data_IF_448919640390
#
_entry.id   IF_448919640390
#
_cell.length_a   1.000
_cell.length_b   1.000
_cell.length_c   1.000
_cell.angle_alpha   90.00
_cell.angle_beta   90.00
_cell.angle_gamma   90.00
#
_symmetry.space_group_name_H-M   'P 1'
#
loop_
_entity.id
_entity.type
_entity.pdbx_description
1 polymer ?
#
# COMPACT_ATOMS: atom_id res chain seq x y z
N UNK A 1 -3.60 21.04 15.53
CA UNK A 1 -2.99 19.55 15.80
C UNK A 1 -3.29 18.60 14.94
N UNK A 2 -2.67 17.92 14.69
CA UNK A 2 -3.29 16.92 13.55
C UNK A 2 -3.48 15.41 14.26
N UNK A 3 -4.71 15.02 14.34
CA UNK A 3 -5.09 13.55 14.96
C UNK A 3 -4.42 12.53 13.80
N UNK A 4 -4.02 12.08 14.07
CA UNK A 4 -3.33 10.46 13.66
C UNK A 4 -4.13 9.16 14.31
N UNK A 5 -4.93 8.27 13.54
CA UNK A 5 -5.20 7.50 14.04
C UNK A 5 -4.38 6.13 13.85
N UNK A 6 -3.80 5.04 14.47
CA UNK A 6 -3.51 3.87 14.67
C UNK A 6 -4.12 2.70 14.30
N UNK A 7 -4.13 2.23 13.34
CA UNK A 7 -4.92 1.03 13.09
C UNK A 7 -4.15 -0.28 13.11
N UNK A 8 -4.46 -1.30 13.43
CA UNK A 8 -3.23 -2.48 13.23
C UNK A 8 -4.98 -3.74 12.39
N UNK A 9 -5.03 -3.87 10.95
CA UNK A 9 -6.05 -4.27 10.19
C UNK A 9 -5.08 -5.92 9.53
N UNK A 10 -3.67 -6.12 9.66
CA UNK A 10 -2.68 -7.27 9.76
C UNK A 10 -2.73 -7.17 8.15
N UNK A 11 -2.48 -8.07 7.68
CA UNK A 11 -2.44 -8.38 5.69
C UNK A 11 -3.89 -8.47 5.53
N UNK A 12 -4.52 -7.85 4.40
CA UNK A 12 -5.65 -8.14 3.89
C UNK A 12 -5.05 -8.65 2.50
N UNK A 13 -6.85 -9.43 1.54
CA UNK A 13 -6.63 -9.72 0.60
C UNK A 13 -7.98 -9.58 0.20
N UNK A 14 -8.07 -9.72 -1.35
CA UNK A 14 -9.03 -9.58 -2.43
C UNK A 14 -9.94 -10.66 -1.73
N UNK A 15 -11.31 -9.96 -1.51
CA UNK A 15 -12.31 -11.05 -0.87
C UNK A 15 -12.03 -11.45 0.72
N UNK A 16 -11.41 -10.41 1.61
CA UNK A 16 -11.41 -10.78 2.76
C UNK A 16 -12.76 -9.52 3.40
N UNK A 17 -13.09 -9.48 4.48
CA UNK A 17 -13.59 -8.93 5.49
C UNK A 17 -12.91 -8.88 6.99
N UNK A 18 -12.20 -7.46 7.09
CA UNK A 18 -11.24 -7.36 7.93
C UNK A 18 -12.28 -8.10 9.19
N UNK A 19 -11.25 -8.05 10.28
CA UNK A 19 -11.55 -8.86 11.57
C UNK A 19 -12.40 -7.80 12.47
N UNK A 20 -13.12 -8.25 12.98
CA UNK A 20 -14.77 -7.62 13.83
C UNK A 20 -14.24 -7.74 15.01
N UNK A 21 -14.17 -7.05 16.37
CA UNK A 21 -13.61 -5.48 16.17
C UNK A 21 -12.02 -4.82 16.05
N UNK A 22 -11.64 -4.12 15.32
CA UNK A 22 -10.77 -3.66 14.84
C UNK A 22 -10.96 -2.52 15.59
N UNK A 23 -9.48 -2.59 16.70
CA UNK A 23 -9.52 -1.08 17.62
C UNK A 23 -8.48 -0.11 16.50
N UNK A 24 -8.91 1.14 16.80
CA UNK A 24 -8.20 2.15 16.46
C UNK A 24 -7.96 3.16 17.08
N UNK A 25 -6.52 3.36 17.59
CA UNK A 25 -5.90 4.36 18.82
C UNK A 25 -5.69 5.57 17.80
N UNK A 26 -5.40 6.62 19.15
CA UNK A 26 -5.22 8.10 17.85
C UNK A 26 -3.96 8.47 18.91
N UNK A 27 -3.32 9.14 18.08
CA UNK A 27 -1.79 10.16 19.02
C UNK A 27 -2.08 11.46 18.45
N UNK A 28 -1.14 12.16 18.69
CA UNK A 28 -0.80 13.79 18.13
C UNK A 28 0.20 13.49 17.07
N UNK A 29 0.69 14.95 16.72
CA UNK A 29 1.97 14.84 15.78
C UNK A 29 3.37 14.29 16.34
N UNK A 30 3.37 14.23 17.79
CA UNK A 30 4.27 14.16 18.59
C UNK A 30 4.40 12.48 19.39
N UNK A 31 3.26 11.81 18.71
CA UNK A 31 3.52 10.86 19.47
C UNK A 31 2.34 10.13 21.13
N UNK A 32 1.74 11.67 21.36
CA UNK A 32 1.41 11.42 22.31
C UNK A 32 -0.52 10.69 22.44
N UNK A 33 -0.81 10.07 22.90
CA UNK A 33 -2.12 9.62 23.03
C UNK A 33 -3.23 10.61 23.05
N UNK A 34 -4.23 10.90 22.01
CA UNK A 34 -5.64 11.53 21.81
C UNK A 34 -6.77 10.85 22.75
N UNK A 35 -7.33 11.26 23.53
CA UNK A 35 -8.39 10.44 24.14
C UNK A 35 -9.73 10.87 23.35
N UNK A 36 -10.47 10.11 22.85
CA UNK A 36 -11.50 10.35 21.91
C UNK A 36 -12.70 10.79 22.63
N UNK A 37 -12.91 10.32 24.02
CA UNK A 37 -13.97 10.94 24.77
C UNK A 37 -14.21 12.46 24.82
N UNK A 38 -13.09 13.27 24.68
CA UNK A 38 -13.22 14.55 24.51
C UNK A 38 -14.49 14.76 23.78
N UNK A 39 -14.60 14.25 22.68
CA UNK A 39 -15.16 15.11 21.91
C UNK A 39 -16.85 14.07 22.10
N UNK A 40 -17.84 15.22 21.30
CA UNK A 40 -19.29 14.83 21.17
C UNK A 40 -19.84 14.06 20.58
N UNK A 41 -19.31 13.61 19.16
CA UNK A 41 -19.24 11.93 18.36
C UNK A 41 -18.73 12.30 17.13
N UNK A 42 -18.33 11.25 16.37
CA UNK A 42 -17.45 11.16 15.82
C UNK A 42 -18.31 10.20 14.20
N UNK A 43 -17.80 10.61 13.51
CA UNK A 43 -18.51 9.59 12.30
C UNK A 43 -17.20 9.09 11.23
N UNK A 44 -17.19 8.12 10.39
CA UNK A 44 -16.41 7.49 9.71
C UNK A 44 -16.50 6.64 8.66
N UNK A 45 -15.80 6.59 7.46
CA UNK A 45 -16.32 6.13 6.19
C UNK A 45 -15.11 5.73 5.61
N UNK A 46 -15.18 5.12 4.33
CA UNK A 46 -14.53 3.76 3.80
C UNK A 46 -14.19 4.15 2.60
N UNK A 47 -13.31 5.02 2.08
CA UNK A 47 -13.14 5.09 0.40
C UNK A 47 -12.22 3.36 -0.52
N UNK A 48 -12.78 3.40 -1.30
CA UNK A 48 -11.94 2.66 -2.30
C UNK A 48 -10.95 2.64 -2.39
N UNK A 49 -9.83 2.06 -3.80
CA UNK A 49 -8.83 2.35 -4.08
C UNK A 49 -8.99 3.60 -5.37
N UNK A 50 -10.19 3.64 -6.13
CA UNK A 50 -10.76 4.43 -6.78
C UNK A 50 -11.42 5.33 -6.28
N UNK A 51 -11.24 5.61 -5.13
CA UNK A 51 -11.42 6.98 -4.21
C UNK A 51 -13.86 6.67 -4.08
N UNK A 52 -14.33 6.19 -4.17
CA UNK A 52 -15.27 5.61 -4.02
C UNK A 52 -16.03 5.56 -2.62
N UNK A 53 -17.02 5.67 -1.92
CA UNK A 53 -17.51 6.09 -0.61
C UNK A 53 -17.99 4.70 -0.65
N UNK A 54 -17.15 3.37 -0.09
CA UNK A 54 -17.82 2.47 -0.27
C UNK A 54 -19.14 1.64 1.31
N UNK A 55 -18.78 2.85 2.12
CA UNK A 55 -19.92 3.32 3.10
C UNK A 55 -19.53 3.48 4.66
N UNK A 56 -20.34 3.75 5.72
CA UNK A 56 -20.21 4.63 6.84
C UNK A 56 -19.97 2.91 7.62
N UNK A 57 -18.79 3.40 8.42
CA UNK A 57 -18.04 2.51 9.53
C UNK A 57 -18.84 2.34 10.80
N UNK A 58 -19.25 1.80 11.45
CA UNK A 58 -19.76 1.78 12.51
C UNK A 58 -18.79 1.25 13.77
N UNK A 59 -19.17 1.42 14.73
CA UNK A 59 -18.44 1.28 16.61
C UNK A 59 -19.16 1.71 17.51
N UNK A 60 -17.86 1.23 18.12
CA UNK A 60 -17.94 1.85 19.32
C UNK A 60 -16.62 2.78 20.41
N UNK A 61 -17.12 4.07 20.79
CA UNK A 61 -16.24 4.66 21.98
C UNK A 61 -15.63 4.24 23.32
N UNK A 62 -14.86 3.90 23.12
CA UNK A 62 -14.31 3.56 24.56
C UNK A 62 -13.70 4.33 25.42
N UNK A 63 -13.58 5.87 25.13
CA UNK A 63 -13.10 6.81 26.03
C UNK A 63 -11.65 7.30 25.47
N UNK A 64 -10.80 6.31 25.03
CA UNK A 64 -9.31 6.53 24.07
C UNK A 64 -9.13 5.58 23.12
N UNK A 65 -10.36 5.00 22.85
CA UNK A 65 -9.98 4.33 21.50
C UNK A 65 -11.37 4.02 20.79
N UNK A 66 -11.67 4.14 19.33
CA UNK A 66 -12.55 3.41 18.70
C UNK A 66 -12.52 2.18 18.37
N UNK A 67 -13.47 1.41 18.32
CA UNK A 67 -13.74 -0.29 18.52
C UNK A 67 -14.88 -0.67 16.73
N UNK A 68 -13.87 -0.42 15.71
CA UNK A 68 -14.95 -0.51 14.36
C UNK A 68 -15.31 -1.73 14.38
N UNK A 69 -16.70 -2.23 13.75
CA UNK A 69 -17.70 -3.26 13.46
C UNK A 69 -17.43 -3.44 11.78
N UNK A 70 -16.83 -4.62 11.26
CA UNK A 70 -16.87 -4.89 9.70
C UNK A 70 -18.46 -5.91 9.51
N UNK A 71 -19.17 -5.97 8.74
CA UNK A 71 -19.78 -6.28 8.59
C UNK A 71 -19.55 -7.29 7.58
N UNK A 72 -20.47 -8.62 6.94
CA UNK A 72 -20.56 -9.58 6.07
C UNK A 72 -20.59 -8.45 4.76
N UNK A 73 -20.78 -7.67 4.26
CA UNK A 73 -21.09 -6.97 3.19
C UNK A 73 -19.84 -6.03 2.90
N UNK A 74 -19.27 -6.15 4.18
CA UNK A 74 -17.94 -4.89 3.90
C UNK A 74 -16.61 -5.74 3.20
N UNK A 75 -16.89 -6.52 1.93
CA UNK A 75 -15.93 -7.19 1.41
C UNK A 75 -14.80 -6.43 0.29
N UNK A 76 -13.60 -6.85 0.65
CA UNK A 76 -12.62 -5.76 -0.17
C UNK A 76 -12.07 -6.83 -1.83
N UNK A 77 -13.09 -5.95 -2.02
CA UNK A 77 -13.42 -6.56 -3.49
C UNK A 77 -11.99 -6.47 -4.64
N UNK A 78 -11.56 -5.08 -4.46
CA UNK A 78 -10.50 -4.70 -5.72
C UNK A 78 -9.24 -4.88 -5.07
N UNK A 79 -8.14 -5.32 -5.43
CA UNK A 79 -6.61 -4.78 -4.87
C UNK A 79 -6.34 -3.28 -4.61
N UNK A 80 -5.82 -3.07 -3.78
CA UNK A 80 -4.82 -1.29 -4.02
C UNK A 80 -5.13 -0.65 -2.73
N UNK A 81 -5.16 0.48 -2.47
CA UNK A 81 -5.15 1.32 -1.56
C UNK A 81 -5.81 1.71 -0.89
N UNK A 82 -6.71 1.31 0.23
CA UNK A 82 -8.02 1.79 0.57
C UNK A 82 -7.70 2.89 2.19
N UNK A 83 -8.58 3.96 2.26
CA UNK A 83 -8.88 5.01 2.76
C UNK A 83 -9.86 4.77 3.64
N UNK A 84 -9.52 5.04 5.05
CA UNK A 84 -11.09 5.32 5.92
C UNK A 84 -10.47 6.68 6.15
N UNK A 85 -11.35 7.39 6.47
CA UNK A 85 -11.45 8.86 6.99
C UNK A 85 -12.32 9.11 7.94
N UNK A 86 -11.60 9.57 8.65
CA UNK A 86 -12.57 9.64 10.53
C UNK A 86 -12.69 11.24 10.58
N UNK A 87 -13.57 11.60 11.31
CA UNK A 87 -13.96 13.28 11.47
C UNK A 87 -14.68 13.09 13.31
N UNK A 88 -13.82 13.59 13.83
CA UNK A 88 -14.53 14.08 15.34
C UNK A 88 -15.12 15.26 15.17
N UNK A 89 -16.19 15.54 16.19
CA UNK A 89 -16.89 16.65 16.60
C UNK A 89 -16.82 17.21 17.71
N UNK A 90 -16.11 18.60 17.98
CA UNK A 90 -16.02 19.46 19.39
C UNK A 90 -17.70 19.04 19.89
N UNK A 91 -17.10 19.34 21.50
CA UNK A 91 -18.72 19.46 22.21
C UNK A 91 -19.53 20.99 21.61
N UNK A 92 -19.17 21.83 20.55
CA UNK A 92 -20.02 23.14 19.92
C UNK A 92 -20.03 22.41 17.97
N UNK A 93 -19.80 20.78 17.89
CA UNK A 93 -20.53 20.55 16.55
C UNK A 93 -19.46 21.29 15.64
N UNK A 94 -18.05 21.32 16.00
CA UNK A 94 -16.74 21.75 14.82
C UNK A 94 -16.09 20.47 14.50
N UNK A 95 -16.29 20.37 13.21
CA UNK A 95 -15.42 19.07 12.74
C UNK A 95 -13.85 19.50 12.96
N UNK A 96 -13.27 17.96 13.17
CA UNK A 96 -12.14 18.37 13.89
C UNK A 96 -11.63 16.78 12.89
N UNK A 97 -10.59 16.96 11.85
CA UNK A 97 -10.34 16.08 11.14
C UNK A 97 -9.48 15.29 11.68
N UNK A 98 -9.42 13.84 11.31
CA UNK A 98 -7.87 12.80 11.54
C UNK A 98 -7.47 12.83 10.12
N UNK A 99 -5.64 12.78 10.16
CA UNK A 99 -4.94 12.27 8.76
C UNK A 99 -6.04 11.08 8.64
N UNK A 100 -5.79 10.93 7.24
CA UNK A 100 -6.36 9.73 6.47
C UNK A 100 -5.56 8.34 7.15
N UNK A 101 -6.24 7.02 7.07
CA UNK A 101 -5.36 6.10 7.38
C UNK A 101 -5.91 5.34 6.44
N UNK A 102 -4.39 5.07 5.89
CA UNK A 102 -4.60 3.84 4.66
C UNK A 102 -3.80 2.64 4.76
N UNK A 103 -4.42 1.63 3.89
CA UNK A 103 -4.14 0.51 4.10
C UNK A 103 -4.06 -0.27 2.68
N UNK A 104 -3.58 -1.38 2.47
CA UNK A 104 -3.62 -2.14 1.50
C UNK A 104 -4.15 -3.59 1.21
N UNK A 105 -4.82 -4.21 -0.08
CA UNK A 105 -5.48 -4.77 -0.34
C UNK A 105 -4.67 -5.94 -1.24
N UNK A 106 -4.24 -7.21 -0.94
CA UNK A 106 -3.53 -7.16 -2.15
C UNK A 106 -4.68 -8.35 -2.67
N UNK A 107 -3.92 -8.45 -3.87
CA UNK A 107 -4.18 -9.72 -4.72
C UNK A 107 -3.29 -10.55 -4.95
N UNK A 108 -4.07 -12.19 -5.07
CA UNK A 108 -3.33 -13.61 -5.04
C UNK A 108 -3.60 -13.40 -7.07
N UNK A 109 -2.47 -12.82 -7.19
CA UNK A 109 -1.93 -12.85 -8.84
C UNK A 109 -0.52 -13.73 -9.27
N UNK A 110 -0.18 -13.92 -8.00
CA UNK A 110 1.01 -14.63 -8.25
C UNK A 110 2.35 -14.00 -8.71
N UNK A 111 2.27 -13.02 -8.07
CA UNK A 111 3.57 -11.95 -8.52
C UNK A 111 3.83 -11.39 -6.77
N UNK A 112 4.75 -11.12 -6.27
CA UNK A 112 5.21 -10.87 -5.41
C UNK A 112 4.49 -9.66 -4.25
N UNK A 113 4.48 -10.55 -2.73
CA UNK A 113 3.40 -10.14 -2.30
C UNK A 113 4.28 -9.31 -0.75
N UNK A 114 3.57 -7.99 0.15
CA UNK A 114 4.23 -7.31 0.87
C UNK A 114 5.37 -8.51 1.70
N UNK A 115 4.63 -9.02 1.97
CA UNK A 115 5.92 -10.22 3.00
C UNK A 115 6.77 -10.95 2.07
N UNK A 116 6.39 -11.47 0.90
CA UNK A 116 7.44 -11.83 -0.21
C UNK A 116 8.26 -10.67 -0.46
N UNK A 117 8.26 -9.56 -0.27
CA UNK A 117 8.99 -8.79 -0.97
C UNK A 117 9.84 -8.35 0.48
N UNK A 118 9.50 -8.15 1.37
CA UNK A 118 10.42 -7.85 2.66
C UNK A 118 10.87 -9.10 2.82
N UNK A 119 10.59 -10.70 2.72
CA UNK A 119 11.35 -11.36 3.07
C UNK A 119 12.75 -11.28 2.19
N UNK A 120 12.82 -10.99 1.21
CA UNK A 120 13.62 -10.92 0.54
C UNK A 120 14.59 -9.57 0.26
N UNK A 121 14.09 -8.71 1.27
CA UNK A 121 14.47 -7.05 0.61
C UNK A 121 14.68 -6.67 2.09
N UNK A 122 16.16 -7.01 2.68
CA UNK A 122 15.98 -6.38 4.38
C UNK A 122 15.98 -4.64 4.29
N UNK A 123 16.14 -4.47 3.43
CA UNK A 123 15.70 -2.78 3.47
C UNK A 123 14.66 -2.28 2.55
N UNK A 124 13.47 -2.87 3.03
CA UNK A 124 12.40 -2.60 2.23
C UNK A 124 11.50 -1.45 3.42
N UNK A 125 10.90 -0.71 2.42
CA UNK A 125 10.44 0.49 2.93
C UNK A 125 9.11 -0.37 3.96
N UNK A 126 9.27 0.59 5.19
CA UNK A 126 8.08 -0.03 6.48
C UNK A 126 6.96 0.50 5.82
N UNK A 127 6.65 1.84 5.33
CA UNK A 127 5.40 2.36 4.95
C UNK A 127 4.58 1.14 3.92
N UNK A 128 3.34 0.41 3.96
CA UNK A 128 3.15 -0.92 3.61
C UNK A 128 2.78 -0.06 1.68
N UNK A 129 1.63 1.20 1.85
CA UNK A 129 1.49 1.48 0.90
C UNK A 129 2.38 2.19 -0.17
N UNK A 130 3.36 2.97 0.55
CA UNK A 130 4.52 2.59 -0.42
C UNK A 130 5.29 1.95 -0.91
N UNK A 131 5.52 0.15 -0.40
CA UNK A 131 6.26 -0.65 -0.92
C UNK A 131 5.54 -1.20 -2.03
N UNK A 132 3.88 -1.48 -1.45
CA UNK A 132 3.15 -1.58 -2.76
C UNK A 132 2.87 -0.97 -4.16
N UNK A 133 3.00 0.41 -4.15
CA UNK A 133 3.01 0.89 -4.86
C UNK A 133 4.31 0.99 -5.77
N UNK A 134 5.51 1.12 -5.31
CA UNK A 134 6.31 0.23 -5.79
C UNK A 134 6.60 -1.05 -6.61
N UNK A 135 6.18 -1.96 -5.58
CA UNK A 135 5.66 -3.25 -6.66
C UNK A 135 4.81 -3.44 -7.09
N UNK A 136 4.10 -2.58 -7.45
CA UNK A 136 2.96 -2.60 -8.69
C UNK A 136 3.58 -1.84 -9.53
N UNK A 137 4.49 -0.50 -9.65
CA UNK A 137 5.12 -0.03 -10.56
C UNK A 137 6.30 -0.98 -11.27
N UNK A 138 6.87 -1.65 -10.47
CA UNK A 138 8.08 -2.32 -10.93
C UNK A 138 7.41 -3.56 -11.87
N UNK A 139 5.82 -4.51 -11.27
CA UNK A 139 5.32 -5.54 -12.10
C UNK A 139 4.82 -5.06 -13.22
N UNK A 140 4.68 -3.66 -13.56
CA UNK A 140 3.85 -3.19 -14.79
C UNK A 140 5.13 -2.97 -15.87
N UNK A 141 5.85 -2.16 -15.31
CA UNK A 141 6.99 -2.35 -16.56
C UNK A 141 8.11 -3.67 -16.89
N UNK A 142 7.73 -4.84 -15.99
CA UNK A 142 8.05 -5.90 -15.83
C UNK A 142 7.05 -6.88 -16.92
N UNK A 143 5.84 -6.80 -17.04
CA UNK A 143 4.95 -6.77 -17.79
C UNK A 143 4.74 -6.11 -19.14
N UNK A 144 5.36 -5.07 -19.00
CA UNK A 144 5.10 -4.26 -20.36
C UNK A 144 6.80 -4.96 -21.11
N UNK A 145 7.42 -5.46 -20.66
CA UNK A 145 8.53 -5.83 -21.40
C UNK A 145 8.78 -7.19 -22.05
N UNK A 146 8.29 -8.14 -20.57
CA UNK A 146 8.17 -9.93 -20.64
C UNK A 146 7.26 -10.43 -22.01
N UNK A 147 7.60 -11.11 -22.09
CA UNK A 147 6.58 -12.11 -23.27
C UNK A 147 5.41 -12.37 -22.60
N UNK A 148 4.00 -12.09 -23.04
CA UNK A 148 2.87 -12.47 -22.70
C UNK A 148 3.10 -14.23 -21.76
N UNK A 149 1.78 -13.37 -20.45
CA UNK A 149 1.86 -15.10 -20.07
C UNK A 149 0.70 -15.77 -20.23
N UNK A 150 0.52 -16.98 -20.74
CA UNK A 150 -1.27 -17.92 -21.06
C UNK A 150 -1.80 -17.46 -19.58
N UNK A 151 -2.78 -17.76 -20.02
CA UNK A 151 -4.35 -17.34 -18.69
C UNK A 151 -3.95 -18.44 -17.87
N UNK A 152 -4.08 -18.37 -16.50
CA UNK A 152 -4.07 -19.27 -15.88
C UNK A 152 -2.27 -19.64 -15.59
N UNK A 153 -1.35 -19.32 -16.18
CA UNK A 153 0.41 -19.66 -15.86
C UNK A 153 0.58 -18.70 -14.74
N UNK A 154 1.09 -19.71 -13.85
CA UNK A 154 2.08 -19.34 -12.96
C UNK A 154 3.21 -17.92 -13.51
N UNK A 155 3.39 -17.51 -12.56
CA UNK A 155 4.36 -16.44 -12.94
C UNK A 155 6.00 -17.18 -12.80
N UNK A 156 6.73 -17.11 -13.38
CA UNK A 156 8.09 -17.60 -13.40
C UNK A 156 8.57 -16.83 -12.49
N UNK A 157 9.85 -17.94 -11.69
CA UNK A 157 10.32 -17.16 -10.85
C UNK A 157 11.47 -16.20 -11.08
N UNK A 158 11.82 -16.04 -12.19
CA UNK A 158 12.66 -15.29 -13.02
C UNK A 158 11.92 -13.59 -12.84
N UNK A 159 10.69 -14.01 -13.13
CA UNK A 159 9.87 -12.30 -13.25
C UNK A 159 9.85 -11.98 -11.83
N UNK A 160 9.14 -12.92 -10.75
CA UNK A 160 9.48 -12.22 -9.48
C UNK A 160 10.90 -11.76 -9.24
N UNK A 161 11.69 -12.27 -9.76
CA UNK A 161 13.54 -11.59 -8.80
C UNK A 161 13.47 -10.00 -9.67
N UNK A 162 13.23 -10.20 -11.06
CA UNK A 162 12.89 -9.26 -11.59
C UNK A 162 12.03 -8.13 -11.48
N UNK A 163 10.93 -8.40 -10.66
CA UNK A 163 9.91 -7.04 -10.24
C UNK A 163 10.55 -6.98 -9.15
N UNK A 164 11.93 -7.50 -7.94
CA UNK A 164 12.21 -6.84 -7.09
C UNK A 164 13.36 -6.23 -7.03
N UNK A 165 14.23 -6.74 -8.08
CA UNK A 165 15.51 -5.63 -8.62
C UNK A 165 14.88 -4.40 -8.92
N UNK A 166 13.71 -4.31 -9.64
CA UNK A 166 12.99 -3.26 -10.39
C UNK A 166 12.51 -2.43 -9.31
N UNK A 167 12.29 -2.84 -7.93
CA UNK A 167 11.65 -2.16 -7.01
C UNK A 167 12.44 -1.77 -6.38
N UNK A 168 13.51 -2.53 -6.45
CA UNK A 168 14.63 -1.78 -5.82
C UNK A 168 15.05 -0.35 -6.41
N UNK A 169 15.33 -0.81 -7.70
CA UNK A 169 15.60 0.67 -8.46
C UNK A 169 15.34 1.33 -8.06
N UNK A 170 13.69 1.61 -8.15
CA UNK A 170 12.84 2.41 -8.00
C UNK A 170 12.91 2.84 -6.84
N UNK A 171 12.86 2.25 -6.08
CA UNK A 171 12.86 3.03 -4.68
C UNK A 171 13.95 3.96 -4.62
N UNK A 172 15.49 2.99 -4.67
CA UNK A 172 16.56 3.99 -4.57
C UNK A 172 16.62 5.34 -5.79
N UNK A 173 15.96 5.17 -6.55
CA UNK A 173 15.71 6.30 -7.51
C UNK A 173 15.11 7.86 -6.76
N UNK A 174 14.19 7.23 -5.86
CA UNK A 174 13.57 7.90 -5.15
C UNK A 174 13.92 8.55 -3.91
N UNK A 175 14.56 7.88 -3.74
CA UNK A 175 15.44 8.51 -2.02
C UNK A 175 16.59 9.43 -2.73
N UNK A 176 17.41 8.90 -3.93
CA UNK A 176 18.26 9.54 -4.82
C UNK A 176 18.00 11.34 -4.31
N UNK A 177 16.76 11.32 -5.24
CA UNK A 177 16.15 12.47 -5.72
C UNK A 177 15.99 13.37 -4.83
N UNK A 178 15.69 12.85 -3.51
CA UNK A 178 15.15 13.58 -2.05
C UNK A 178 16.37 13.81 -1.34
N UNK A 179 17.48 13.45 -1.57
CA UNK A 179 18.86 13.94 -1.31
C UNK A 179 19.26 15.12 -1.74
N UNK A 180 19.37 14.85 -3.33
CA UNK A 180 19.89 15.89 -4.47
C UNK A 180 19.39 17.43 -4.58
N UNK A 181 17.91 17.73 -4.01
CA UNK A 181 17.14 19.12 -4.19
C UNK A 181 17.63 19.72 -3.24
N UNK A 182 18.74 20.21 -3.36
CA UNK A 182 19.72 20.94 -2.96
C UNK A 182 20.15 22.29 -3.95
N UNK A 183 19.73 22.16 -5.45
CA UNK A 183 20.09 22.52 -6.55
C UNK A 183 18.72 23.05 -7.36
N UNK A 184 18.89 24.50 -7.58
CA UNK A 184 17.90 25.39 -7.94
C UNK A 184 17.87 24.82 -9.73
N UNK A 185 17.38 23.86 -10.00
CA UNK A 185 16.26 23.32 -11.47
C UNK A 185 16.04 22.17 -11.63
N UNK A 186 14.70 22.18 -12.11
CA UNK A 186 14.12 21.29 -12.57
C UNK A 186 13.73 19.97 -12.08
N UNK A 187 12.92 19.36 -11.36
CA UNK A 187 11.90 18.00 -11.43
C UNK A 187 13.20 17.35 -12.38
N UNK A 188 13.73 16.27 -12.68
CA UNK A 188 13.53 15.84 -13.67
C UNK A 188 13.15 13.97 -13.01
N UNK A 189 12.21 13.90 -13.45
CA UNK A 189 11.81 12.51 -13.25
C UNK A 189 12.61 11.69 -14.16
N UNK A 190 14.03 11.02 -13.61
CA UNK A 190 14.12 10.13 -14.37
C UNK A 190 13.44 8.76 -14.32
N UNK A 191 12.59 8.75 -15.75
CA UNK A 191 12.15 7.08 -15.91
C UNK A 191 13.11 6.32 -15.96
N UNK A 192 13.85 5.61 -14.93
CA UNK A 192 14.76 4.48 -14.68
C UNK A 192 14.01 3.29 -15.76
N UNK A 193 15.09 3.18 -17.20
CA UNK A 193 14.13 2.36 -17.72
C UNK A 193 15.25 1.03 -17.20
N UNK A 194 13.95 -0.33 -17.56
CA UNK A 194 15.28 -1.67 -17.28
C UNK A 194 16.20 -1.77 -17.37
N UNK A 195 17.12 -1.94 -16.13
CA UNK A 195 18.52 -2.31 -16.09
C UNK A 195 18.81 -3.48 -17.40
N UNK A 196 19.97 -3.98 -17.83
CA UNK A 196 20.53 -4.85 -18.56
C UNK A 196 20.18 -6.72 -18.05
N UNK A 197 20.13 -6.48 -16.61
CA UNK A 197 20.20 -7.57 -16.01
C UNK A 197 18.80 -8.04 -15.81
N UNK A 198 18.26 -7.26 -15.69
CA UNK A 198 16.07 -7.39 -15.45
C UNK A 198 15.47 -7.79 -16.64
N UNK A 199 16.25 -7.15 -17.91
CA UNK A 199 15.89 -7.23 -19.52
C UNK A 199 16.22 -8.59 -19.53
N UNK A 200 17.17 -9.38 -19.05
CA UNK A 200 18.21 -10.56 -19.36
C UNK A 200 17.24 -11.66 -18.68
N UNK A 201 16.54 -11.08 -17.40
CA UNK A 201 15.72 -12.36 -16.57
C UNK A 201 14.34 -12.45 -17.18
N UNK A 202 13.72 -11.25 -17.98
CA UNK A 202 12.30 -11.21 -18.54
C UNK A 202 12.40 -11.78 -19.51
N UNK A 203 13.58 -11.86 -20.61
CA UNK A 203 13.80 -12.27 -21.65
C UNK A 203 15.04 -12.94 -21.62
N UNK A 204 15.48 -14.27 -21.51
CA UNK A 204 16.38 -15.08 -21.23
C UNK A 204 17.05 -15.15 -22.78
N UNK A 205 18.25 -15.13 -23.35
CA UNK A 205 18.29 -15.69 -24.88
C UNK A 205 18.38 -16.82 -24.67
N UNK A 206 17.65 -17.62 -25.85
CA UNK A 206 17.77 -19.15 -25.98
C UNK A 206 19.03 -19.69 -26.46
N UNK A 207 19.58 -20.21 -26.21
CA UNK A 207 20.99 -20.60 -26.27
C UNK A 207 20.36 -21.40 -27.61
N UNK A 208 21.29 -20.61 -28.82
CA UNK A 208 21.42 -21.42 -29.71
C UNK A 208 21.92 -22.39 -30.11
N UNK A 209 20.87 -23.67 -30.00
CA UNK A 209 21.41 -25.34 -30.09
C UNK A 209 22.65 -25.41 -31.14
N UNK A 210 23.39 -25.46 -30.56
CA UNK A 210 24.58 -25.60 -31.82
C UNK A 210 23.80 -26.86 -32.74
N UNK A 211 23.91 -26.53 -34.05
CA UNK A 211 23.69 -27.45 -35.02
C UNK A 211 25.18 -28.43 -35.03
N UNK A 212 24.56 -29.56 -34.37
CA UNK A 212 25.93 -30.29 -34.92
C UNK A 212 25.36 -31.29 -36.22
#
# INVERSE_FOLDING_TARGET
>A
MAIIPVIDLGSLWVGDVPTSPTRADFVDEVGSPVAVGEYSSWSAYMLSPEMEVLGELEGEDHGNHLDFTWYETTILETSGVYTIVITFFDLLGVEVQCEPFKFVVQEINGWLSLEMARAQWADAPLDDVFLAQILDAAKLQCIAYAPALAAGALVPVNYLHAQLMQARALYQSVIANQQDNVGVDGFQVRVFPLDFTIRALLRPKRAIGGMY
#
